data_IF_993004185128
#
_entry.id   IF_993004185128
#
_cell.length_a   1.000
_cell.length_b   1.000
_cell.length_c   1.000
_cell.angle_alpha   90.00
_cell.angle_beta   90.00
_cell.angle_gamma   90.00
#
_symmetry.space_group_name_H-M   'P 1'
#
loop_
_entity.id
_entity.type
_entity.pdbx_description
1 polymer ?
#
# COMPACT_ATOMS: atom_id res chain seq x y z
N UNK A 1 -11.65 4.01 -3.27
CA UNK A 1 -12.90 4.38 -2.80
C UNK A 1 -13.70 5.85 -3.51
N UNK A 2 -13.29 6.64 -3.81
CA UNK A 2 -13.00 7.73 -4.23
C UNK A 2 -13.77 7.81 -6.21
N UNK A 3 -12.87 7.03 -6.88
CA UNK A 3 -13.23 6.56 -8.02
C UNK A 3 -14.40 5.63 -8.22
N UNK A 4 -14.82 4.84 -7.33
CA UNK A 4 -16.33 4.07 -7.44
C UNK A 4 -17.09 4.65 -6.91
N UNK A 5 -17.15 5.99 -5.89
CA UNK A 5 -18.61 6.60 -5.91
C UNK A 5 -18.54 7.61 -6.99
N UNK A 6 -17.54 7.59 -8.05
CA UNK A 6 -18.17 8.59 -9.03
C UNK A 6 -19.30 7.32 -10.15
N UNK A 7 -18.73 6.42 -9.88
CA UNK A 7 -19.45 5.59 -10.95
C UNK A 7 -21.02 5.32 -10.19
N UNK A 8 -21.21 5.46 -8.51
CA UNK A 8 -22.40 4.95 -8.09
C UNK A 8 -23.56 5.21 -8.93
N UNK A 9 -24.58 4.20 -9.19
CA UNK A 9 -25.44 5.22 -10.30
C UNK A 9 -25.43 5.14 -11.50
N UNK A 10 -24.61 5.10 -12.03
CA UNK A 10 -24.29 4.81 -13.53
C UNK A 10 -24.29 3.23 -14.18
N UNK A 11 -24.81 2.89 -15.41
CA UNK A 11 -24.94 1.70 -16.00
C UNK A 11 -23.79 0.98 -16.48
N UNK A 12 -22.78 1.32 -15.38
CA UNK A 12 -21.17 0.85 -16.25
C UNK A 12 -21.14 -0.67 -15.47
N UNK A 13 -20.96 -1.68 -15.76
CA UNK A 13 -20.74 -2.98 -15.65
C UNK A 13 -19.44 -2.76 -14.04
N UNK A 14 -19.53 -3.74 -13.05
CA UNK A 14 -19.04 -3.80 -11.65
C UNK A 14 -17.32 -3.65 -11.72
N UNK A 15 -17.14 -4.78 -12.88
CA UNK A 15 -15.61 -5.64 -13.16
C UNK A 15 -14.49 -3.41 -13.57
N UNK A 16 -15.40 -3.13 -14.70
CA UNK A 16 -14.71 -1.84 -15.32
C UNK A 16 -14.53 -1.21 -14.13
N UNK A 17 -15.53 -1.03 -12.93
CA UNK A 17 -15.64 0.41 -11.82
C UNK A 17 -14.54 -0.10 -11.15
N UNK A 18 -14.20 -1.50 -10.60
CA UNK A 18 -12.92 -1.76 -10.33
C UNK A 18 -11.65 -1.87 -10.54
N UNK A 19 -11.51 -2.04 -11.89
CA UNK A 19 -10.66 -1.82 -12.86
C UNK A 19 -10.00 -0.11 -12.73
N UNK A 20 -10.61 0.41 -12.96
CA UNK A 20 -10.55 2.24 -12.74
C UNK A 20 -10.61 2.54 -11.51
N UNK A 21 -10.86 1.93 -10.44
CA UNK A 21 -10.60 2.12 -9.07
C UNK A 21 -9.22 1.73 -8.83
N UNK A 22 -8.39 0.84 -9.31
CA UNK A 22 -7.20 0.23 -8.81
C UNK A 22 -5.61 1.08 -10.20
N UNK A 23 -6.73 1.60 -10.96
CA UNK A 23 -5.95 2.05 -11.81
C UNK A 23 -5.53 3.60 -11.13
N UNK A 24 -6.77 4.40 -10.70
CA UNK A 24 -6.66 5.44 -9.76
C UNK A 24 -6.25 5.01 -8.88
N UNK A 25 -5.87 4.37 -8.20
CA UNK A 25 -5.44 3.95 -6.58
C UNK A 25 -3.61 4.22 -6.76
N UNK A 26 -3.23 3.20 -8.33
CA UNK A 26 -2.24 3.60 -8.51
C UNK A 26 -1.38 4.66 -8.96
N UNK A 27 -2.30 5.38 -9.60
CA UNK A 27 -1.86 6.78 -10.17
C UNK A 27 -1.79 8.23 -8.45
N UNK A 28 -2.96 7.69 -8.01
CA UNK A 28 -2.93 8.02 -6.78
C UNK A 28 -1.62 7.98 -5.68
N UNK A 29 -1.31 6.92 -5.32
CA UNK A 29 -0.32 6.67 -4.79
C UNK A 29 1.28 6.75 -5.76
N UNK A 30 1.23 6.63 -6.78
CA UNK A 30 2.29 7.37 -7.90
C UNK A 30 2.36 8.50 -7.56
N UNK A 31 1.50 9.96 -7.65
CA UNK A 31 1.52 10.83 -7.66
C UNK A 31 2.06 11.12 -6.21
N UNK A 32 1.62 10.75 -5.05
CA UNK A 32 1.88 10.63 -3.32
C UNK A 32 3.44 10.48 -3.34
N UNK A 33 4.36 9.68 -3.84
CA UNK A 33 5.16 9.07 -3.50
C UNK A 33 6.15 9.67 -4.14
N UNK A 34 6.02 10.64 -5.52
CA UNK A 34 6.63 11.09 -6.09
C UNK A 34 6.65 13.27 -5.77
N UNK A 35 5.72 13.07 -4.68
CA UNK A 35 6.05 14.23 -4.13
C UNK A 35 7.33 14.11 -2.99
N UNK A 36 7.15 13.27 -2.08
CA UNK A 36 8.04 12.50 -1.18
C UNK A 36 9.53 12.63 -1.52
N UNK A 37 9.43 11.71 -2.76
CA UNK A 37 10.72 11.78 -3.53
C UNK A 37 11.44 12.95 -3.87
N UNK A 38 10.47 13.97 -4.43
CA UNK A 38 11.01 15.64 -4.71
C UNK A 38 11.40 15.80 -3.80
N UNK A 39 10.95 15.82 -2.42
CA UNK A 39 11.76 16.35 -1.31
C UNK A 39 12.47 15.90 -1.07
N UNK A 40 12.85 14.65 -1.22
CA UNK A 40 14.05 14.11 -0.56
C UNK A 40 15.35 14.45 -1.71
N UNK A 41 14.69 14.59 -3.08
CA UNK A 41 15.80 14.57 -3.95
C UNK A 41 16.27 16.13 -4.27
N UNK A 42 15.38 17.03 -3.96
CA UNK A 42 15.27 18.73 -4.59
C UNK A 42 15.70 19.33 -3.18
N UNK A 43 14.95 19.01 -2.35
CA UNK A 43 14.75 19.19 -0.43
C UNK A 43 15.84 18.68 0.41
N UNK A 44 16.70 18.13 -0.46
CA UNK A 44 17.47 17.24 0.80
C UNK A 44 17.31 16.70 1.88
N UNK A 45 16.04 16.57 2.12
CA UNK A 45 14.76 15.63 3.58
C UNK A 45 15.28 14.31 3.55
N UNK A 46 15.52 14.10 4.38
CA UNK A 46 15.71 12.38 5.11
C UNK A 46 14.19 11.56 4.38
N UNK A 47 14.27 11.05 3.43
CA UNK A 47 13.46 10.17 3.39
C UNK A 47 12.17 9.24 4.18
N UNK A 48 12.51 8.98 5.55
CA UNK A 48 11.60 8.58 6.52
C UNK A 48 11.08 9.42 7.22
N UNK A 49 11.52 10.71 7.72
CA UNK A 49 10.75 12.14 8.12
C UNK A 49 10.04 12.32 7.16
N UNK A 50 10.29 12.84 5.99
CA UNK A 50 9.70 13.40 4.78
C UNK A 50 8.34 12.42 4.62
N UNK A 51 8.70 10.88 4.11
CA UNK A 51 7.27 10.20 4.23
C UNK A 51 6.85 9.79 5.84
N UNK A 52 7.06 10.28 6.47
CA UNK A 52 5.80 10.32 7.77
C UNK A 52 5.32 11.44 7.71
N UNK A 53 5.61 12.86 7.48
CA UNK A 53 5.30 14.26 6.98
C UNK A 53 3.80 13.91 6.39
N UNK A 54 4.24 13.11 5.17
CA UNK A 54 3.26 12.98 4.13
C UNK A 54 2.02 11.79 4.25
N UNK A 55 2.32 11.12 5.54
CA UNK A 55 1.53 10.50 5.79
C UNK A 55 0.52 11.10 6.67
N UNK A 56 0.88 11.56 7.77
CA UNK A 56 0.19 12.23 8.44
C UNK A 56 -0.98 13.26 7.75
N UNK A 57 -0.16 14.01 6.31
CA UNK A 57 -1.04 14.84 5.22
C UNK A 57 -1.54 13.37 5.61
N UNK A 58 -1.63 12.51 4.26
CA UNK A 58 -2.94 11.87 3.93
C UNK A 58 -3.49 11.31 4.75
N UNK A 59 -3.39 11.46 6.16
CA UNK A 59 -4.56 10.75 7.01
C UNK A 59 -5.58 11.33 7.46
N UNK A 60 -5.22 13.36 7.33
CA UNK A 60 -6.12 14.33 7.58
C UNK A 60 -6.96 14.84 6.51
N UNK A 61 -5.83 14.61 5.31
CA UNK A 61 -7.29 14.39 4.03
C UNK A 61 -8.08 13.38 4.23
N UNK A 62 -7.93 11.92 4.15
CA UNK A 62 -8.32 11.26 4.50
C UNK A 62 -9.85 11.30 5.31
N UNK A 63 -9.50 11.97 6.20
CA UNK A 63 -10.65 12.14 7.51
C UNK A 63 -11.68 13.05 6.89
N UNK A 64 -10.65 14.32 6.40
CA UNK A 64 -11.43 15.24 5.98
C UNK A 64 -12.46 14.95 4.75
N UNK A 65 -12.08 13.90 3.79
CA UNK A 65 -13.05 12.96 3.67
C UNK A 65 -14.05 12.69 4.09
N UNK A 66 -13.67 11.40 4.69
CA UNK A 66 -14.63 10.39 5.38
C UNK A 66 -15.32 11.47 6.25
N UNK A 67 -14.96 12.61 7.62
CA UNK A 67 -16.20 13.04 7.79
C UNK A 67 -16.86 14.29 7.67
N UNK A 68 -16.54 14.89 6.16
CA UNK A 68 -17.16 15.62 5.74
C UNK A 68 -17.85 14.61 4.56
N UNK A 69 -17.59 15.28 2.98
CA UNK A 69 -18.38 14.98 1.95
C UNK A 69 -18.87 13.42 1.38
N UNK A 70 -18.09 12.41 2.41
CA UNK A 70 -18.23 11.18 2.12
C UNK A 70 -18.73 10.46 3.24
N UNK A 71 -19.17 11.34 4.55
CA UNK A 71 -19.90 10.50 5.21
C UNK A 71 -21.48 10.68 5.52
N UNK A 72 -21.95 9.15 5.69
CA UNK A 72 -23.29 8.71 5.11
C UNK A 72 -24.41 9.24 6.82
N UNK A 73 -25.41 9.54 6.18
CA UNK A 73 -26.33 10.05 7.29
C UNK A 73 -26.63 8.96 8.20
N UNK A 74 -26.83 9.47 9.78
CA UNK A 74 -26.56 8.49 10.66
C UNK A 74 -25.45 7.84 11.52
N UNK A 75 -24.64 7.66 11.06
CA UNK A 75 -23.46 7.38 11.14
C UNK A 75 -22.30 7.86 12.05
N UNK A 76 -22.35 7.40 13.56
CA UNK A 76 -21.57 8.40 14.57
C UNK A 76 -20.05 8.04 13.89
N UNK A 77 -19.80 6.91 13.34
CA UNK A 77 -18.07 6.10 13.26
C UNK A 77 -17.45 6.90 11.77
N UNK A 78 -16.50 6.94 12.15
CA UNK A 78 -15.50 7.68 11.02
C UNK A 78 -14.85 6.84 10.03
N UNK A 79 -16.08 6.24 9.53
CA UNK A 79 -16.03 5.42 8.04
C UNK A 79 -17.26 5.81 7.11
N UNK A 80 -16.79 5.56 5.57
CA UNK A 80 -17.50 5.83 4.50
C UNK A 80 -18.89 4.81 4.39
N UNK A 81 -19.62 4.98 3.79
CA UNK A 81 -20.71 3.82 3.40
C UNK A 81 -19.93 2.72 3.02
N UNK A 82 -20.49 1.10 3.08
CA UNK A 82 -20.10 -0.23 2.36
C UNK A 82 -20.41 0.37 1.02
N UNK A 83 -19.29 -0.40 0.53
CA UNK A 83 -19.75 -0.10 -1.02
C UNK A 83 -20.42 -1.53 -1.65
N UNK A 84 -21.48 -1.33 -2.24
CA UNK A 84 -22.15 -2.65 -2.92
C UNK A 84 -21.31 -3.45 -3.27
N UNK A 85 -22.44 -4.89 -2.98
CA UNK A 85 -21.28 -5.94 -3.56
C UNK A 85 -20.99 -6.52 -5.08
N UNK A 86 -21.16 -5.45 -6.09
CA UNK A 86 -20.94 -5.05 -7.60
C UNK A 86 -19.61 -4.91 -7.56
N UNK A 87 -19.31 -4.03 -6.25
CA UNK A 87 -17.64 -3.54 -6.42
C UNK A 87 -16.71 -4.13 -5.82
N UNK A 88 -17.01 -5.50 -5.03
CA UNK A 88 -16.63 -6.09 -4.42
C UNK A 88 -15.66 -7.20 -5.24
N UNK A 89 -14.10 -7.68 -5.05
CA UNK A 89 -13.75 -8.91 -5.80
C UNK A 89 -13.90 -9.82 -5.10
N UNK A 90 -14.15 -10.77 -6.10
CA UNK A 90 -14.39 -12.39 -5.57
C UNK A 90 -13.22 -13.02 -4.46
N UNK A 91 -14.16 -13.36 -3.77
CA UNK A 91 -13.82 -14.10 -2.38
C UNK A 91 -13.99 -15.71 -2.49
N UNK A 92 -13.42 -16.27 -1.62
CA UNK A 92 -13.89 -17.77 -1.59
C UNK A 92 -14.45 -17.77 -0.68
N UNK A 93 -15.80 -18.42 -0.90
CA UNK A 93 -16.48 -18.79 0.16
C UNK A 93 -16.02 -19.15 1.24
N UNK A 94 -16.28 -18.91 2.78
CA UNK A 94 -15.69 -19.00 3.87
C UNK A 94 -14.69 -18.73 3.71
N UNK A 95 -13.64 -17.64 4.00
CA UNK A 95 -12.78 -17.11 3.83
C UNK A 95 -12.29 -16.15 3.27
N UNK A 96 -11.94 -15.04 3.93
CA UNK A 96 -12.02 -13.39 3.70
C UNK A 96 -10.70 -13.27 2.51
N UNK A 97 -10.51 -14.45 2.14
CA UNK A 97 -8.82 -14.52 0.90
C UNK A 97 -9.65 -14.29 -0.91
N UNK A 98 -9.20 -12.96 -1.63
CA UNK A 98 -9.04 -13.16 -2.35
C UNK A 98 -8.29 -13.77 -3.49
N UNK A 99 -8.58 -14.61 -4.59
CA UNK A 99 -7.79 -15.11 -5.42
C UNK A 99 -7.00 -14.15 -6.15
N UNK A 100 -8.55 -13.22 -6.61
CA UNK A 100 -7.22 -12.05 -7.64
C UNK A 100 -6.24 -11.52 -6.71
N UNK A 101 -6.79 -11.01 -5.02
CA UNK A 101 -5.41 -9.88 -4.84
C UNK A 101 -4.42 -10.84 -4.69
N UNK A 102 -4.40 -12.47 -4.21
CA UNK A 102 -3.39 -13.59 -4.06
C UNK A 102 -2.48 -13.58 -5.42
N UNK A 103 -3.23 -13.41 -6.75
CA UNK A 103 -2.72 -13.62 -8.10
C UNK A 103 -1.67 -12.29 -7.98
N UNK A 104 -2.18 -11.31 -8.31
CA UNK A 104 -1.96 -9.92 -8.03
C UNK A 104 -0.45 -9.45 -7.19
N UNK A 105 -0.70 -10.50 -6.17
CA UNK A 105 0.44 -9.72 -5.11
C UNK A 105 1.96 -11.23 -5.72
N UNK A 106 1.38 -12.44 -6.26
CA UNK A 106 2.37 -13.21 -6.44
C UNK A 106 3.16 -12.23 -7.81
N UNK A 107 2.06 -12.07 -8.81
CA UNK A 107 2.55 -11.50 -9.96
C UNK A 107 4.01 -10.16 -9.62
N UNK A 108 3.24 -9.09 -8.98
CA UNK A 108 3.84 -8.28 -8.32
C UNK A 108 5.67 -8.63 -7.50
N UNK A 109 5.38 -9.68 -6.94
CA UNK A 109 6.78 -9.92 -6.34
C UNK A 109 7.61 -10.72 -7.54
N UNK A 110 7.15 -11.14 -8.42
CA UNK A 110 7.80 -11.69 -9.48
C UNK A 110 8.21 -10.86 -10.29
N UNK A 111 7.50 -9.86 -10.80
CA UNK A 111 7.60 -8.50 -11.70
C UNK A 111 8.82 -7.38 -10.94
N UNK A 112 8.86 -7.29 -9.65
CA UNK A 112 9.85 -6.72 -8.81
C UNK A 112 10.93 -7.27 -8.78
N UNK A 113 11.04 -8.43 -8.77
CA UNK A 113 12.14 -9.22 -9.13
C UNK A 113 13.16 -9.74 -10.45
N UNK A 114 11.94 -10.01 -11.30
CA UNK A 114 12.51 -9.45 -12.25
C UNK A 114 13.32 -8.19 -12.42
N UNK A 115 12.64 -7.08 -12.33
CA UNK A 115 13.19 -5.78 -12.60
C UNK A 115 14.66 -5.33 -11.81
N UNK A 116 14.26 -6.28 -10.68
CA UNK A 116 15.68 -5.55 -9.67
C UNK A 116 16.92 -6.48 -10.30
N UNK A 117 17.00 -7.89 -10.35
CA UNK A 117 17.66 -8.71 -10.64
C UNK A 117 17.82 -9.29 -12.23
N UNK A 118 16.80 -8.59 -13.04
CA UNK A 118 16.99 -9.45 -14.32
C UNK A 118 17.03 -8.16 -15.51
N UNK A 119 17.66 -7.20 -15.00
CA UNK A 119 17.17 -5.68 -15.97
C UNK A 119 18.55 -4.77 -15.62
N UNK A 120 18.73 -4.36 -16.62
CA UNK A 120 19.74 -2.91 -16.62
C UNK A 120 19.30 -1.99 -15.65
N UNK A 121 18.10 -1.79 -16.00
CA UNK A 121 17.57 -0.85 -14.82
C UNK A 121 17.64 -0.96 -13.27
N UNK A 122 17.42 -2.45 -12.93
CA UNK A 122 17.34 -2.81 -11.72
C UNK A 122 19.51 -2.67 -10.83
N UNK A 123 20.01 -2.82 -12.14
CA UNK A 123 21.46 -2.87 -11.81
C UNK A 123 21.94 -1.49 -11.08
N UNK A 124 21.68 -0.41 -12.09
CA UNK A 124 22.15 1.10 -12.18
C UNK A 124 21.04 1.65 -10.57
N UNK A 125 20.15 0.61 -10.36
CA UNK A 125 19.34 1.20 -9.23
C UNK A 125 20.07 0.62 -7.88
N UNK A 126 20.31 -0.13 -8.47
CA UNK A 126 21.12 -1.04 -7.12
C UNK A 126 22.85 -0.43 -6.73
N UNK A 127 23.38 0.10 -8.17
CA UNK A 127 24.36 1.50 -8.01
C UNK A 127 24.41 2.04 -6.83
N UNK A 128 22.84 3.11 -7.48
CA UNK A 128 22.57 4.25 -6.78
C UNK A 128 22.45 3.96 -5.28
N UNK A 129 22.03 3.15 -5.03
CA UNK A 129 21.48 2.38 -3.74
C UNK A 129 22.84 2.00 -2.85
N UNK A 130 23.45 2.09 -3.42
CA UNK A 130 24.86 1.25 -2.67
C UNK A 130 25.77 2.80 -2.30
N UNK A 131 26.18 3.44 -3.11
CA UNK A 131 26.62 5.18 -3.46
C UNK A 131 26.06 5.25 -4.79
N UNK A 132 25.24 6.93 -3.92
CA UNK A 132 24.90 7.93 -5.04
C UNK A 132 26.03 8.21 -5.45
N UNK A 133 27.24 9.07 -4.89
CA UNK A 133 28.60 9.75 -5.45
C UNK A 133 29.27 9.02 -6.30
N UNK A 134 29.39 7.64 -6.23
CA UNK A 134 30.07 6.98 -7.37
C UNK A 134 29.47 6.67 -8.22
N UNK A 135 27.56 6.24 -8.39
CA UNK A 135 26.88 6.48 -9.15
C UNK A 135 26.99 7.48 -10.53
N UNK A 136 27.13 8.67 -9.61
CA UNK A 136 26.85 9.79 -10.80
C UNK A 136 28.31 10.16 -11.42
N UNK A 137 29.53 10.09 -11.00
CA UNK A 137 30.92 10.15 -11.22
C UNK A 137 31.20 8.90 -12.46
N UNK A 138 29.77 7.77 -12.08
CA UNK A 138 29.77 6.62 -13.45
C UNK A 138 28.77 7.52 -14.88
N UNK A 139 28.76 8.21 -14.34
CA UNK A 139 27.74 8.58 -15.64
C UNK A 139 26.43 8.15 -15.39
N UNK A 140 25.48 7.58 -14.33
CA UNK A 140 24.49 7.22 -13.97
C UNK A 140 23.57 8.55 -13.42
N UNK A 141 22.50 8.96 -13.80
CA UNK A 141 21.15 9.96 -13.66
C UNK A 141 20.49 9.51 -12.78
N UNK A 142 21.79 9.78 -11.08
CA UNK A 142 20.63 9.50 -10.04
C UNK A 142 19.85 9.56 -9.91
N UNK A 143 19.64 10.99 -9.93
CA UNK A 143 17.85 11.60 -9.60
C UNK A 143 16.86 10.91 -10.11
N UNK A 144 17.22 11.02 -11.31
CA UNK A 144 16.09 9.95 -12.39
C UNK A 144 15.90 8.51 -11.65
N UNK A 145 16.68 7.78 -11.59
CA UNK A 145 16.53 6.69 -10.68
C UNK A 145 16.55 7.00 -9.08
N UNK A 146 16.42 7.52 -8.45
CA UNK A 146 15.86 7.70 -7.41
C UNK A 146 14.51 8.13 -7.38
N UNK A 147 14.14 8.99 -8.25
CA UNK A 147 12.60 9.87 -8.69
C UNK A 147 11.98 8.14 -9.29
N UNK A 148 12.29 7.32 -10.16
CA UNK A 148 11.14 6.33 -10.48
C UNK A 148 11.54 5.18 -9.29
N UNK A 149 12.45 5.20 -8.27
CA UNK A 149 12.36 4.09 -7.11
C UNK A 149 11.12 4.47 -6.81
N UNK A 150 10.71 5.62 -6.36
CA UNK A 150 9.80 6.37 -5.42
C UNK A 150 8.18 6.29 -6.34
N UNK A 151 8.11 6.78 -7.20
CA UNK A 151 6.88 6.11 -8.12
C UNK A 151 6.97 4.71 -8.32
N UNK A 152 7.94 3.95 -8.19
CA UNK A 152 7.63 2.17 -8.36
C UNK A 152 6.72 2.15 -6.81
N UNK A 153 7.69 2.50 -5.87
CA UNK A 153 6.67 2.11 -4.45
C UNK A 153 5.54 2.94 -4.30
N UNK A 154 5.35 3.81 -4.43
CA UNK A 154 4.07 4.71 -4.82
C UNK A 154 3.35 3.51 -5.77
N UNK A 155 3.90 2.44 -7.40
CA UNK A 155 2.65 2.03 -7.89
C UNK A 155 1.85 1.08 -7.12
N UNK A 156 3.01 0.38 -6.39
CA UNK A 156 3.03 -0.90 -5.40
C UNK A 156 2.16 -0.63 -3.95
N UNK A 157 2.19 0.79 -3.67
CA UNK A 157 1.42 0.89 -2.29
C UNK A 157 0.16 1.38 -2.97
N UNK A 158 -0.05 2.07 -4.18
CA UNK A 158 -1.67 2.67 -4.58
C UNK A 158 -2.39 1.12 -4.96
N UNK A 159 -1.77 0.55 -5.43
CA UNK A 159 -2.19 -1.45 -6.37
C UNK A 159 -2.34 -1.30 -4.69
N UNK A 160 -1.89 -2.03 -3.52
CA UNK A 160 -2.01 -2.60 -2.80
C UNK A 160 -3.34 -1.86 -1.20
N UNK A 161 -3.59 -0.55 -1.51
CA UNK A 161 -4.82 0.38 -0.91
C UNK A 161 -5.85 -0.10 -1.81
N UNK A 162 -6.08 0.32 -2.88
CA UNK A 162 -7.21 -0.43 -3.84
C UNK A 162 -7.51 -1.74 -3.68
N UNK A 163 -6.73 -3.15 -3.78
CA UNK A 163 -7.03 -4.00 -3.18
C UNK A 163 -7.68 -3.98 -1.51
N UNK A 164 -7.25 -3.25 -0.89
CA UNK A 164 -7.68 -3.48 0.41
C UNK A 164 -8.95 -3.03 0.36
N UNK A 165 -9.37 -1.72 -0.22
CA UNK A 165 -10.70 -1.39 -0.07
C UNK A 165 -11.59 -2.58 -1.01
N UNK A 166 -11.36 -2.81 -1.74
CA UNK A 166 -12.03 -3.68 -3.25
C UNK A 166 -12.40 -4.59 -2.60
N UNK A 167 -11.41 -5.13 -1.86
CA UNK A 167 -11.01 -7.14 -1.71
C UNK A 167 -11.34 -7.07 -0.45
N UNK A 168 -11.10 -6.36 0.63
CA UNK A 168 -11.13 -6.51 1.72
C UNK A 168 -11.76 -5.66 3.12
N UNK A 169 -12.02 -4.52 2.66
CA UNK A 169 -12.43 -3.68 3.89
C UNK A 169 -13.62 -3.22 3.29
N UNK A 170 -13.56 -2.75 2.09
CA UNK A 170 -15.13 -2.63 1.38
C UNK A 170 -15.56 -1.32 2.37
N UNK A 171 -15.11 -0.80 2.64
CA UNK A 171 -15.24 0.38 3.50
C UNK A 171 -13.85 1.59 3.63
N UNK A 172 -14.03 3.09 3.54
CA UNK A 172 -12.69 3.62 4.35
C UNK A 172 -13.08 4.49 5.11
N UNK A 173 -11.94 3.50 6.27
CA UNK A 173 -12.09 4.15 8.14
C UNK A 173 -10.75 4.60 8.17
N UNK A 174 -10.97 5.60 9.18
CA UNK A 174 -9.60 5.75 9.84
C UNK A 174 -8.74 4.29 10.26
N UNK A 175 -7.39 4.55 9.76
CA UNK A 175 -6.13 3.57 10.04
C UNK A 175 -6.59 2.45 9.31
N UNK A 176 -7.42 2.54 7.93
CA UNK A 176 -7.12 1.19 7.29
C UNK A 176 -5.96 0.72 6.76
N UNK A 177 -4.73 1.29 6.77
CA UNK A 177 -3.33 0.41 6.66
C UNK A 177 -2.87 -0.18 7.98
N UNK A 178 -3.92 0.00 9.01
CA UNK A 178 -3.41 -0.77 9.89
C UNK A 178 -1.42 -0.99 10.25
N UNK A 179 -0.87 0.15 10.16
CA UNK A 179 0.53 -0.13 10.07
C UNK A 179 1.19 -0.55 9.49
N UNK A 180 0.51 -1.49 8.57
CA UNK A 180 1.61 -2.39 7.47
C UNK A 180 2.64 -2.02 6.83
N UNK A 181 2.59 -0.45 6.63
CA UNK A 181 3.43 -0.14 5.89
C UNK A 181 4.86 0.34 6.61
N UNK A 182 5.03 -0.12 8.42
CA UNK A 182 6.08 0.36 9.20
C UNK A 182 6.23 -1.27 9.11
N UNK A 183 5.51 -2.60 9.28
CA UNK A 183 5.56 -3.62 9.04
C UNK A 183 6.45 -4.08 8.20
N UNK A 184 6.00 -3.74 7.42
CA UNK A 184 6.69 -3.86 5.32
C UNK A 184 7.90 -3.83 5.43
N UNK A 185 8.88 -2.13 5.87
CA UNK A 185 10.21 -2.22 5.84
C UNK A 185 10.59 -2.92 7.05
N UNK A 186 10.52 -3.39 8.67
CA UNK A 186 10.82 -4.24 9.05
C UNK A 186 11.12 -5.26 8.29
N UNK A 187 10.18 -6.05 8.08
CA UNK A 187 10.22 -7.20 7.24
C UNK A 187 11.15 -7.11 5.94
N UNK A 188 11.14 -6.14 5.55
CA UNK A 188 12.17 -6.12 4.05
C UNK A 188 13.39 -5.81 4.45
N UNK A 189 13.81 -5.46 5.89
CA UNK A 189 15.02 -5.21 6.60
C UNK A 189 15.61 -6.61 6.70
N UNK A 190 14.90 -7.43 7.87
CA UNK A 190 15.14 -8.73 8.19
C UNK A 190 15.20 -9.83 6.49
N UNK A 191 14.73 -9.39 5.55
CA UNK A 191 14.79 -10.34 4.55
C UNK A 191 16.10 -9.85 3.34
N UNK A 192 16.85 -8.68 4.14
CA UNK A 192 18.02 -8.35 3.35
C UNK A 192 17.30 -7.86 1.90
N UNK A 193 16.55 -7.03 2.01
CA UNK A 193 15.46 -6.42 1.26
C UNK A 193 15.86 -7.14 -0.69
N UNK A 194 15.65 -8.85 -0.27
CA UNK A 194 15.27 -9.57 -1.36
C UNK A 194 13.76 -10.04 -1.01
N UNK A 195 13.19 -9.61 -2.72
CA UNK A 195 11.64 -9.70 -2.96
C UNK A 195 11.13 -11.19 -2.75
N UNK A 196 11.66 -11.68 -2.69
CA UNK A 196 11.45 -13.69 -2.92
C UNK A 196 11.28 -14.31 -1.55
N UNK A 197 12.14 -13.55 -0.40
CA UNK A 197 12.60 -13.58 1.12
C UNK A 197 11.33 -12.78 1.46
N UNK A 198 11.10 -11.58 1.34
CA UNK A 198 10.35 -10.75 2.08
C UNK A 198 9.03 -10.88 2.16
N UNK A 199 8.49 -11.89 0.58
CA UNK A 199 7.14 -12.42 0.80
C UNK A 199 6.63 -13.23 1.64
N UNK A 200 7.22 -14.49 1.63
CA UNK A 200 6.63 -15.20 2.76
C UNK A 200 6.79 -14.78 4.05
N UNK A 201 8.12 -13.97 4.43
CA UNK A 201 8.19 -13.77 5.48
C UNK A 201 6.84 -12.64 6.14
N UNK A 202 6.80 -11.47 5.50
CA UNK A 202 5.85 -10.69 5.60
C UNK A 202 4.48 -11.52 5.37
N UNK A 203 3.85 -12.44 4.42
CA UNK A 203 2.76 -13.79 5.32
C UNK A 203 2.74 -14.39 6.36
N UNK A 204 4.11 -14.89 7.26
CA UNK A 204 3.88 -15.33 8.01
C UNK A 204 3.43 -14.41 9.15
N UNK A 205 4.06 -13.03 9.04
CA UNK A 205 3.90 -11.58 10.19
C UNK A 205 2.82 -11.50 9.77
N UNK A 206 1.83 -11.27 9.07
CA UNK A 206 0.72 -10.69 8.47
C UNK A 206 -0.57 -11.82 9.44
N UNK A 207 0.42 -13.13 8.79
CA UNK A 207 -0.47 -14.06 9.68
C UNK A 207 -0.96 -13.95 10.86
N UNK A 208 -0.15 -13.98 11.57
CA UNK A 208 0.64 -13.96 12.89
C UNK A 208 -0.33 -12.63 13.63
N UNK A 209 -0.25 -11.52 13.34
CA UNK A 209 -0.42 -10.36 13.34
C UNK A 209 -2.05 -10.50 13.64
N UNK A 210 -2.72 -10.96 12.96
CA UNK A 210 -4.13 -11.11 12.17
C UNK A 210 -4.65 -12.48 13.48
N UNK A 211 -3.83 -13.54 13.41
CA UNK A 211 -4.33 -14.29 13.97
C UNK A 211 -4.22 -13.70 15.83
N UNK A 212 -3.45 -13.46 16.33
CA UNK A 212 -2.87 -13.01 17.51
C UNK A 212 -4.11 -11.50 17.98
N UNK A 213 -4.71 -10.63 17.20
CA UNK A 213 -6.10 -9.80 16.51
C UNK A 213 -7.08 -10.28 17.18
N UNK A 214 -7.43 -11.79 16.23
CA UNK A 214 -8.83 -12.77 16.12
C UNK A 214 -8.31 -13.44 17.70
N UNK A 215 -7.08 -14.29 18.29
CA UNK A 215 -7.82 -14.54 19.48
C UNK A 215 -7.51 -13.53 20.96
N UNK A 216 -7.16 -12.57 20.78
CA UNK A 216 -7.32 -11.20 21.43
C UNK A 216 -9.28 -11.25 21.61
N UNK A 217 -9.47 -11.01 20.74
CA UNK A 217 -11.18 -10.78 20.87
C UNK A 217 -11.62 -12.15 21.06
N UNK A 218 -11.75 -13.09 21.12
CA UNK A 218 -12.29 -14.57 21.25
C UNK A 218 -12.02 -14.93 23.21
N UNK A 219 -10.91 -14.48 23.35
CA UNK A 219 -10.49 -14.65 24.78
C UNK A 219 -10.49 -13.49 25.69
N UNK A 220 -11.17 -12.18 24.94
CA UNK A 220 -11.16 -11.07 25.76
C UNK A 220 -9.96 -10.34 26.39
N UNK A 221 -8.71 -10.78 25.76
CA UNK A 221 -7.67 -10.11 25.95
C UNK A 221 -7.89 -8.49 25.48
N UNK A 222 -6.48 -8.09 26.12
CA UNK A 222 -6.07 -6.44 25.67
C UNK A 222 -5.45 -6.43 24.01
N UNK A 223 -6.09 -5.66 23.46
CA UNK A 223 -6.33 -5.50 21.70
C UNK A 223 -4.56 -5.03 21.89
N UNK A 224 -3.84 -4.50 22.62
CA UNK A 224 -2.51 -4.40 23.05
C UNK A 224 -1.77 -5.79 22.84
N UNK A 225 -2.14 -6.90 22.73
CA UNK A 225 -1.39 -7.81 22.73
C UNK A 225 -0.38 -8.51 21.32
N UNK A 226 -1.18 -7.99 20.26
CA UNK A 226 -0.84 -7.89 19.12
C UNK A 226 -0.12 -7.03 18.87
N UNK A 227 -0.04 -5.79 19.49
CA UNK A 227 1.60 -5.18 19.31
C UNK A 227 2.81 -5.07 20.16
N UNK A 228 2.59 -6.26 21.32
CA UNK A 228 3.51 -6.82 21.71
C UNK A 228 4.51 -7.83 21.25
N UNK A 229 3.36 -8.65 20.37
CA UNK A 229 3.88 -9.72 19.38
C UNK A 229 4.98 -9.30 17.81
N UNK A 230 4.43 -7.86 17.95
CA UNK A 230 5.33 -7.43 16.79
C UNK A 230 6.56 -6.32 17.19
N UNK A 231 6.41 -6.41 18.23
CA UNK A 231 7.66 -5.56 18.85
C UNK A 231 8.62 -6.04 19.17
#
# INVERSE_FOLDING_TARGET
YGVIRLFIGSDTPGGMVILLAIVGGIFGGMIWALLVGLLKNFGGVNEIFGGLGFNFIADAIMLSLVYGPWKPEGVANGSTKMLESIYWLPQVKGTYLSLWALGIAIVGVVVVTIILKGTYFGLKLKAVGKNNKSSFLLGIPTNRYMLLSFVLCGLFAGLTGALQVTGFNHVLRNNISGGYGYLGLMVGMLANIQPLITAPIAFVFIGLSKGAAGLGMDLKLDSNLSGVIQG
#
